data_IF_801003736454
#
_entry.id   IF_801003736454
#
_cell.length_a   1.000
_cell.length_b   1.000
_cell.length_c   1.000
_cell.angle_alpha   90.00
_cell.angle_beta   90.00
_cell.angle_gamma   90.00
#
_symmetry.space_group_name_H-M   'P 1'
#
loop_
_entity.id
_entity.type
_entity.pdbx_description
1 polymer ?
#
# COMPACT_ATOMS: atom_id res chain seq x y z
N UNK A 1 7.37 28.74 18.04
CA UNK A 1 6.32 27.36 18.30
C UNK A 1 5.02 27.22 16.83
N UNK A 2 4.94 27.05 16.56
CA UNK A 2 3.80 27.51 14.72
C UNK A 2 2.21 26.87 16.08
N UNK A 3 1.44 27.98 15.31
CA UNK A 3 0.15 28.14 16.37
C UNK A 3 -0.97 27.57 15.35
N UNK A 4 -1.52 26.25 15.63
CA UNK A 4 -2.33 25.80 14.58
C UNK A 4 -3.53 25.64 15.27
N UNK A 5 -4.23 26.04 16.04
CA UNK A 5 -5.49 26.23 16.69
C UNK A 5 -6.07 24.41 16.94
N UNK A 6 -5.30 23.53 17.13
CA UNK A 6 -5.73 21.94 17.92
C UNK A 6 -5.16 22.34 19.26
N UNK A 7 -6.17 21.66 19.68
CA UNK A 7 -6.15 20.91 21.24
C UNK A 7 -5.57 19.59 21.40
N UNK A 8 -4.05 19.35 21.77
CA UNK A 8 -3.64 18.28 21.59
C UNK A 8 -4.42 16.88 22.50
N UNK A 9 -4.92 16.85 23.83
CA UNK A 9 -5.15 15.99 23.88
C UNK A 9 -6.71 15.39 23.58
N UNK A 10 -7.30 16.22 23.29
CA UNK A 10 -8.59 16.13 22.42
C UNK A 10 -8.27 15.10 20.77
N UNK A 11 -7.71 15.78 20.55
CA UNK A 11 -7.02 14.91 19.01
C UNK A 11 -6.25 13.48 19.26
N UNK A 12 -5.46 13.47 20.85
CA UNK A 12 -5.41 12.05 21.15
C UNK A 12 -6.53 11.07 21.13
N UNK A 13 -7.25 11.39 21.73
CA UNK A 13 -8.54 10.84 22.78
C UNK A 13 -9.49 10.63 21.56
N UNK A 14 -9.78 11.14 20.32
CA UNK A 14 -10.23 11.15 19.22
C UNK A 14 -9.32 9.83 18.14
N UNK A 15 -8.48 10.01 18.13
CA UNK A 15 -7.29 8.95 17.68
C UNK A 15 -7.52 7.62 18.22
N UNK A 16 -7.33 7.43 19.27
CA UNK A 16 -7.65 5.88 20.28
C UNK A 16 -8.99 5.78 20.15
N UNK A 17 -10.05 6.22 20.84
CA UNK A 17 -11.16 5.89 21.34
C UNK A 17 -12.19 6.16 19.75
N UNK A 18 -11.66 6.50 19.04
CA UNK A 18 -12.94 6.67 17.46
C UNK A 18 -12.18 5.96 16.29
N UNK A 19 -11.23 6.29 16.27
CA UNK A 19 -10.46 6.37 14.66
C UNK A 19 -9.85 4.61 14.76
N UNK A 20 -8.78 4.60 15.85
CA UNK A 20 -8.08 3.27 15.96
C UNK A 20 -9.74 2.41 15.82
N UNK A 21 -10.42 2.34 16.58
CA UNK A 21 -11.60 0.93 16.39
C UNK A 21 -12.22 0.85 15.41
N UNK A 22 -12.13 1.55 14.46
CA UNK A 22 -12.84 1.51 13.20
C UNK A 22 -11.92 0.99 11.85
N UNK A 23 -11.02 1.21 12.28
CA UNK A 23 -10.08 0.78 11.24
C UNK A 23 -9.63 -0.88 10.65
N UNK A 24 -10.14 -1.14 9.69
CA UNK A 24 -9.95 -2.44 9.37
C UNK A 24 -9.07 -3.24 9.54
N UNK A 25 -7.75 -2.34 9.66
CA UNK A 25 -5.98 -3.01 9.31
C UNK A 25 -5.73 -1.77 10.00
N UNK A 26 -4.50 -2.47 10.92
CA UNK A 26 -3.44 -0.90 11.56
C UNK A 26 -2.76 -0.77 10.88
N UNK A 27 -2.14 0.59 10.53
CA UNK A 27 -1.86 1.76 10.08
C UNK A 27 -0.32 1.94 10.56
N UNK A 28 0.37 0.94 9.44
CA UNK A 28 2.32 1.07 10.39
C UNK A 28 3.01 0.83 9.51
N UNK A 29 4.24 0.95 9.75
CA UNK A 29 5.29 0.85 8.43
C UNK A 29 5.64 -0.83 8.69
N UNK A 30 5.44 -1.48 8.09
CA UNK A 30 5.50 -2.88 7.35
C UNK A 30 6.25 -2.91 6.35
N UNK A 31 6.80 -4.71 5.60
CA UNK A 31 7.36 -4.98 4.84
C UNK A 31 7.05 -3.90 3.59
N UNK A 32 6.00 -4.18 3.64
CA UNK A 32 5.05 -3.72 1.77
C UNK A 32 4.83 -2.64 1.75
N UNK A 33 4.62 -1.41 2.55
CA UNK A 33 4.59 0.17 2.80
C UNK A 33 5.80 0.44 2.47
N UNK A 34 6.99 0.11 3.38
CA UNK A 34 8.54 0.58 3.09
C UNK A 34 8.72 0.25 1.90
N UNK A 35 8.29 -0.88 1.18
CA UNK A 35 8.92 -0.99 -0.25
C UNK A 35 8.02 -0.30 -1.14
N UNK A 36 6.78 0.26 -0.99
CA UNK A 36 6.04 0.77 -1.75
C UNK A 36 6.72 2.71 -1.52
N UNK A 37 7.30 3.27 -0.55
CA UNK A 37 8.11 4.09 0.26
C UNK A 37 9.57 4.58 -0.52
N UNK A 38 10.01 3.14 -0.50
CA UNK A 38 11.49 3.10 -1.65
C UNK A 38 11.49 3.26 -2.87
N UNK A 39 10.33 2.31 -3.51
CA UNK A 39 10.04 2.59 -5.18
C UNK A 39 9.38 3.50 -5.19
N UNK A 40 8.96 4.48 -4.27
CA UNK A 40 8.44 5.55 -5.06
C UNK A 40 6.97 5.88 -5.65
N UNK A 41 6.26 4.64 -5.66
CA UNK A 41 4.96 3.75 -5.68
C UNK A 41 3.88 4.94 -5.01
N UNK A 42 2.63 5.13 -5.55
CA UNK A 42 1.21 5.78 -4.98
C UNK A 42 0.94 5.00 -4.20
N UNK A 43 0.73 5.42 -2.98
CA UNK A 43 0.44 4.80 -1.74
C UNK A 43 -0.97 4.00 -1.66
N UNK A 44 -2.35 4.42 -2.66
CA UNK A 44 -2.69 3.79 -2.68
C UNK A 44 -2.98 2.24 -3.57
N UNK A 45 -2.02 2.12 -3.89
CA UNK A 45 -1.56 0.66 -4.52
C UNK A 45 -1.47 -0.21 -3.47
N UNK A 46 -0.79 -0.26 -2.18
CA UNK A 46 -0.28 -1.25 -1.54
C UNK A 46 -1.04 -2.05 -1.32
N UNK A 47 -2.60 -1.78 -0.96
CA UNK A 47 -3.93 -3.01 -1.04
C UNK A 47 -4.26 -3.85 -2.75
N UNK A 48 -3.92 -2.93 -3.36
CA UNK A 48 -3.92 -4.11 -5.05
C UNK A 48 -2.95 -4.77 -4.92
N UNK A 49 -2.01 -4.24 -4.86
CA UNK A 49 -0.42 -4.94 -5.38
C UNK A 49 -0.74 -6.46 -4.03
N UNK A 50 -1.13 -6.40 -2.62
CA UNK A 50 -1.33 -7.47 -1.79
C UNK A 50 -2.59 -8.25 -2.24
N UNK A 51 -3.42 -7.86 -2.63
CA UNK A 51 -4.42 -8.74 -3.03
C UNK A 51 -4.31 -9.33 -4.53
N UNK A 52 -3.57 -8.93 -5.33
CA UNK A 52 -2.98 -9.18 -6.39
C UNK A 52 -1.93 -10.72 -6.06
N UNK A 53 -0.76 -10.25 -5.32
CA UNK A 53 0.33 -11.04 -4.75
C UNK A 53 -0.72 -12.23 -4.29
N UNK A 54 -1.43 -12.21 -3.21
CA UNK A 54 -2.44 -13.15 -2.96
C UNK A 54 -2.98 -13.79 -4.11
N UNK A 55 -3.74 -13.67 -4.86
CA UNK A 55 -4.28 -14.24 -5.80
C UNK A 55 -3.27 -14.72 -7.18
N UNK A 56 -2.18 -14.45 -7.19
CA UNK A 56 -1.47 -15.24 -7.84
C UNK A 56 -0.17 -15.96 -7.83
N UNK A 57 -0.23 -15.97 -6.53
CA UNK A 57 1.10 -16.38 -5.66
C UNK A 57 2.38 -15.21 -5.68
N UNK A 58 2.38 -14.60 -6.05
CA UNK A 58 3.46 -13.61 -6.54
C UNK A 58 4.44 -12.77 -5.32
N UNK A 59 4.93 -12.16 -5.34
CA UNK A 59 5.23 -11.05 -4.31
C UNK A 59 4.91 -9.93 -4.14
N UNK A 60 4.24 -9.35 -3.14
CA UNK A 60 3.66 -7.87 -3.41
C UNK A 60 5.16 -7.02 -3.50
N UNK A 61 6.12 -7.35 -2.91
CA UNK A 61 7.35 -6.54 -3.13
C UNK A 61 7.70 -6.22 -4.49
N UNK A 62 7.22 -7.40 -5.37
CA UNK A 62 8.10 -7.68 -6.58
C UNK A 62 7.54 -6.96 -7.23
N UNK A 63 6.12 -6.69 -7.46
CA UNK A 63 4.70 -6.06 -8.17
C UNK A 63 5.10 -4.21 -7.77
N UNK A 64 5.30 -4.29 -6.69
CA UNK A 64 5.61 -2.55 -5.85
C UNK A 64 6.90 -1.79 -6.64
N UNK A 65 8.63 -2.77 -6.91
CA UNK A 65 9.29 -2.68 -7.42
C UNK A 65 9.49 -2.23 -8.71
N UNK A 66 8.58 -3.09 -9.44
CA UNK A 66 8.10 -2.98 -10.94
C UNK A 66 7.38 -2.07 -11.35
N UNK A 67 6.38 -1.49 -10.43
CA UNK A 67 5.46 -0.31 -10.89
C UNK A 67 6.47 1.38 -10.71
N UNK A 68 6.96 0.85 -9.61
CA UNK A 68 8.09 1.91 -9.20
C UNK A 68 9.38 2.30 -10.70
N UNK A 69 9.43 1.01 -11.07
CA UNK A 69 10.22 0.83 -12.26
C UNK A 69 9.45 1.71 -13.17
N UNK A 70 8.13 1.17 -13.91
CA UNK A 70 7.21 1.72 -14.66
C UNK A 70 6.94 3.34 -14.67
N UNK A 71 7.42 3.54 -13.36
CA UNK A 71 6.78 4.96 -12.88
C UNK A 71 5.11 5.50 -13.12
N UNK A 72 4.52 4.72 -12.39
CA UNK A 72 3.35 4.13 -13.14
C UNK A 72 2.79 5.53 -11.51
N UNK A 73 1.48 6.17 -11.80
CA UNK A 73 1.16 6.86 -11.33
C UNK A 73 -0.73 6.78 -10.37
N UNK A 74 -1.36 7.59 -9.99
CA UNK A 74 -2.28 6.92 -9.26
C UNK A 74 -3.63 7.27 -10.09
N UNK A 75 -4.43 6.26 -10.68
CA UNK A 75 -5.38 5.58 -11.38
C UNK A 75 -4.98 5.01 -12.48
N UNK A 76 -3.85 4.43 -12.11
CA UNK A 76 -3.10 3.08 -13.00
C UNK A 76 -3.28 1.70 -11.79
N UNK A 77 -4.36 1.79 -11.10
CA UNK A 77 -4.24 0.34 -10.20
C UNK A 77 -4.74 -0.78 -11.32
N UNK A 78 -5.39 -0.95 -12.66
CA UNK A 78 -5.76 -1.65 -13.28
C UNK A 78 -4.26 -2.72 -13.82
N UNK A 79 -3.61 -1.94 -14.06
CA UNK A 79 -2.05 -2.57 -14.28
C UNK A 79 -1.46 -3.54 -13.40
N UNK A 80 -1.67 -3.17 -12.04
CA UNK A 80 -1.03 -4.49 -10.89
C UNK A 80 -1.67 -5.21 -11.25
N UNK A 81 -2.98 -6.07 -11.23
CA UNK A 81 -3.15 -7.41 -11.91
C UNK A 81 -2.65 -7.92 -12.83
N UNK A 82 -2.80 -7.32 -13.85
CA UNK A 82 -2.06 -7.52 -15.00
C UNK A 82 -0.96 -8.08 -14.92
N UNK A 83 0.19 -7.16 -14.23
CA UNK A 83 1.71 -7.46 -13.60
C UNK A 83 1.26 -8.64 -12.80
N UNK A 84 0.57 -8.70 -12.19
CA UNK A 84 0.77 -9.62 -11.13
C UNK A 84 0.31 -11.21 -11.98
N UNK A 85 -0.46 -10.97 -12.82
CA UNK A 85 -0.80 -12.22 -13.74
C UNK A 85 0.54 -12.81 -14.54
N UNK A 86 1.03 -11.54 -15.10
CA UNK A 86 2.39 -12.08 -16.49
C UNK A 86 3.74 -12.17 -15.59
N UNK A 87 3.57 -11.70 -13.99
CA UNK A 87 4.64 -12.60 -13.39
C UNK A 87 4.37 -13.98 -12.77
N UNK A 88 3.50 -14.00 -12.83
CA UNK A 88 2.65 -15.58 -11.94
C UNK A 88 3.31 -16.50 -13.48
N UNK A 89 2.44 -16.09 -14.85
CA UNK A 89 3.07 -17.00 -16.22
C UNK A 89 4.28 -16.98 -15.94
N UNK A 90 5.51 -15.84 -15.72
CA UNK A 90 6.68 -16.14 -15.84
C UNK A 90 7.32 -16.97 -15.05
N UNK A 91 6.42 -17.30 -13.77
CA UNK A 91 7.00 -18.34 -13.05
C UNK A 91 6.32 -19.90 -13.03
N UNK A 92 5.72 -20.17 -13.90
CA UNK A 92 5.00 -21.06 -14.14
C UNK A 92 4.21 -21.58 -12.59
N UNK A 93 3.23 -19.89 -12.01
CA UNK A 93 2.23 -20.61 -10.91
C UNK A 93 0.74 -20.68 -11.41
N UNK A 94 0.99 -20.42 -13.28
CA UNK A 94 -0.62 -20.77 -13.86
C UNK A 94 -0.39 -20.98 -15.21
#
# INVERSE_FOLDING_TARGET
EVNHGIDLYKIMDVAEDLVTPIMDNPIRIDRDSLTLGYAGVYSSFLLFAKRAAAKYGVSSRDILVELGRRRTVGGQEDMIEDLALDMAKARGLI
#
